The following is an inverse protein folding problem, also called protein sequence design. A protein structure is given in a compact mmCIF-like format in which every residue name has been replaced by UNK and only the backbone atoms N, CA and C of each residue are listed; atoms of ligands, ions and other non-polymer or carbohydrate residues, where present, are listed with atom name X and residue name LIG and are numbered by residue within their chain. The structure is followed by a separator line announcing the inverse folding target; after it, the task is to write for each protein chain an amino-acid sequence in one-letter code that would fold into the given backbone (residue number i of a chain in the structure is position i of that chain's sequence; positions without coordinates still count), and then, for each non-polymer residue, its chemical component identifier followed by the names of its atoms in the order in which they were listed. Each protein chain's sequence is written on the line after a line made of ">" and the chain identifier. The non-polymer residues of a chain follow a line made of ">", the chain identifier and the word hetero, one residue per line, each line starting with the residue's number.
data_IF_395900479018
#
_entry.id   IF_395900479018
#
_cell.length_a   1.000
_cell.length_b   1.000
_cell.length_c   1.000
_cell.angle_alpha   90.00
_cell.angle_beta   90.00
_cell.angle_gamma   90.00
#
_symmetry.space_group_name_H-M   'P 1'
#
loop_
_entity.id
_entity.type
_entity.pdbx_description
1 polymer ?
#
# COMPACT_ATOMS: atom_id res chain seq x y z
N UNK A 1 -23.48 34.95 8.50
CA UNK A 1 -24.42 33.64 8.37
C UNK A 1 -25.40 33.57 8.91
N UNK A 2 -25.33 33.25 10.05
CA UNK A 2 -26.31 33.22 11.12
C UNK A 2 -27.15 34.48 10.84
N UNK A 3 -26.74 35.52 11.13
CA UNK A 3 -27.59 37.05 11.24
C UNK A 3 -28.39 37.24 10.45
N UNK A 4 -27.90 36.70 8.51
CA UNK A 4 -28.92 36.89 7.91
C UNK A 4 -29.97 35.62 7.64
N UNK A 5 -29.43 34.20 8.24
CA UNK A 5 -30.60 33.53 7.90
C UNK A 5 -31.71 33.86 9.36
N UNK A 6 -31.16 34.04 10.23
CA UNK A 6 -32.33 35.38 11.37
C UNK A 6 -33.00 36.05 10.80
N UNK A 7 -32.88 36.89 10.13
CA UNK A 7 -33.20 37.88 9.31
C UNK A 7 -33.82 38.04 8.51
N UNK A 8 -33.86 36.45 7.43
CA UNK A 8 -34.28 36.62 6.11
C UNK A 8 -35.35 34.92 6.59
N UNK A 9 -34.98 34.69 7.99
CA UNK A 9 -36.55 33.38 8.31
C UNK A 9 -37.28 33.30 7.96
N UNK A 10 -38.35 34.97 8.15
CA UNK A 10 -39.78 34.84 7.87
C UNK A 10 -40.00 34.68 6.27
N UNK A 11 -38.73 35.65 5.68
CA UNK A 11 -39.30 34.79 3.98
C UNK A 11 -39.29 33.52 3.54
N UNK A 12 -38.29 32.82 4.31
CA UNK A 12 -38.22 31.24 4.25
C UNK A 12 -39.52 30.47 4.44
N UNK A 13 -40.12 31.34 5.75
CA UNK A 13 -41.56 30.78 6.26
C UNK A 13 -42.39 30.76 5.18
N UNK A 14 -42.55 31.92 4.72
CA UNK A 14 -43.66 32.67 3.62
C UNK A 14 -43.59 31.70 2.27
N UNK A 15 -42.71 31.38 2.10
CA UNK A 15 -42.57 29.97 0.66
C UNK A 15 -43.90 29.08 0.80
N UNK A 16 -44.68 29.45 -0.38
CA UNK A 16 -46.08 28.57 -0.78
C UNK A 16 -45.51 27.12 -0.81
N UNK A 17 -44.58 26.26 -1.27
CA UNK A 17 -44.11 25.07 -1.81
C UNK A 17 -43.40 24.53 -1.00
N UNK A 18 -42.69 25.21 -0.16
CA UNK A 18 -41.42 24.60 0.88
C UNK A 18 -41.69 25.31 2.25
N UNK A 19 -41.98 26.04 2.44
CA UNK A 19 -42.33 27.46 4.00
C UNK A 19 -42.78 26.11 5.08
N UNK A 20 -43.30 24.88 4.79
CA UNK A 20 -43.96 24.07 5.65
C UNK A 20 -42.77 23.30 6.25
N UNK A 21 -41.82 23.45 5.65
CA UNK A 21 -40.41 22.28 6.19
C UNK A 21 -39.61 23.39 7.13
N UNK A 22 -39.47 24.71 7.12
CA UNK A 22 -38.83 25.46 8.01
C UNK A 22 -39.67 25.77 9.20
N UNK A 23 -40.14 25.16 10.14
CA UNK A 23 -40.99 25.16 11.13
C UNK A 23 -40.12 25.89 12.62
N UNK A 24 -39.00 25.86 12.12
CA UNK A 24 -38.09 25.92 13.64
C UNK A 24 -36.16 25.96 12.95
N UNK A 25 -35.47 27.36 13.41
CA UNK A 25 -34.63 28.19 13.23
C UNK A 25 -33.58 26.99 12.78
N UNK A 26 -32.31 26.92 11.94
CA UNK A 26 -31.68 25.90 11.79
C UNK A 26 -30.63 26.31 13.37
N UNK A 27 -30.01 24.82 14.20
CA UNK A 27 -28.88 24.90 14.72
C UNK A 27 -27.40 25.57 14.26
N UNK A 28 -27.23 26.55 14.59
CA UNK A 28 -25.59 26.90 14.44
C UNK A 28 -24.75 26.47 15.59
N UNK A 29 -23.21 26.05 14.69
CA UNK A 29 -22.46 25.18 15.18
C UNK A 29 -21.34 25.70 14.77
N UNK A 30 -20.87 26.40 15.62
CA UNK A 30 -19.47 27.43 15.76
C UNK A 30 -17.92 26.79 15.77
N UNK A 31 -16.92 26.46 14.77
CA UNK A 31 -15.87 26.18 14.83
C UNK A 31 -14.93 26.56 15.83
N UNK A 32 -14.57 26.35 16.90
CA UNK A 32 -13.28 26.96 17.60
C UNK A 32 -12.44 27.44 16.70
N UNK A 33 -11.83 29.15 16.75
CA UNK A 33 -10.59 29.53 15.96
C UNK A 33 -9.44 28.74 16.09
N UNK A 34 -8.26 28.89 15.31
CA UNK A 34 -7.09 28.26 15.70
C UNK A 34 -6.47 29.20 17.06
N UNK A 35 -5.75 28.73 18.12
CA UNK A 35 -5.48 28.76 19.54
C UNK A 35 -3.59 28.77 19.30
N UNK A 36 -2.99 29.56 19.84
CA UNK A 36 -1.45 29.48 19.62
C UNK A 36 -1.00 27.89 20.13
N UNK A 37 -1.87 27.34 20.96
CA UNK A 37 -1.78 25.85 21.70
C UNK A 37 -2.11 25.42 20.66
N UNK A 38 -2.86 25.58 19.62
CA UNK A 38 -3.81 24.73 18.08
C UNK A 38 -2.41 24.84 17.13
N UNK A 39 -1.87 26.11 16.97
CA UNK A 39 -0.01 26.35 16.11
C UNK A 39 0.85 25.87 16.39
N UNK A 40 0.97 25.54 17.68
CA UNK A 40 2.50 25.85 17.95
C UNK A 40 2.57 24.03 18.79
N UNK A 41 1.29 23.41 19.02
CA UNK A 41 1.12 21.99 19.26
C UNK A 41 0.47 21.27 18.72
N UNK A 42 0.22 21.20 17.66
CA UNK A 42 -1.12 20.22 16.44
C UNK A 42 -1.16 19.25 17.35
N UNK A 43 -2.28 18.73 17.27
CA UNK A 43 -1.95 17.44 18.03
C UNK A 43 -1.63 15.87 16.44
N UNK A 44 -1.96 16.85 15.33
CA UNK A 44 -1.45 16.10 14.62
C UNK A 44 -0.66 16.77 13.68
N UNK A 45 0.43 16.15 13.71
CA UNK A 45 1.27 16.44 12.70
C UNK A 45 1.14 16.99 10.96
N UNK A 46 0.78 18.60 10.95
CA UNK A 46 0.19 19.30 9.05
C UNK A 46 0.96 18.42 7.95
N UNK A 47 0.22 18.05 7.64
CA UNK A 47 0.40 17.16 6.18
C UNK A 47 1.63 18.37 5.61
N UNK A 48 2.60 18.05 5.81
CA UNK A 48 3.59 18.80 4.61
C UNK A 48 3.02 18.69 3.32
N UNK A 49 2.78 20.10 2.76
CA UNK A 49 2.15 20.38 1.60
C UNK A 49 2.75 20.04 0.85
N UNK A 50 2.26 19.00 -0.76
CA UNK A 50 3.58 18.68 -1.66
C UNK A 50 4.00 19.87 -2.56
N UNK A 51 5.22 19.74 -2.43
CA UNK A 51 6.09 21.03 -2.76
C UNK A 51 5.82 20.81 -4.64
N UNK A 52 5.25 19.66 -4.91
CA UNK A 52 4.78 19.13 -6.54
C UNK A 52 3.53 19.40 -6.63
N UNK A 53 2.91 20.19 -7.49
CA UNK A 53 1.27 20.41 -7.95
C UNK A 53 1.10 19.34 -9.00
N UNK A 54 1.64 18.47 -9.52
CA UNK A 54 1.18 17.76 -10.64
C UNK A 54 1.32 16.33 -9.80
N UNK A 55 -0.03 15.31 -10.86
CA UNK A 55 0.02 14.06 -10.24
C UNK A 55 1.24 13.34 -9.80
N UNK A 56 1.34 12.90 -8.47
CA UNK A 56 2.62 11.77 -8.46
C UNK A 56 2.38 10.48 -9.13
N UNK A 57 3.89 10.48 -9.73
CA UNK A 57 3.39 8.86 -10.32
C UNK A 57 3.62 8.13 -9.04
N UNK A 58 2.86 6.89 -9.29
CA UNK A 58 3.23 5.51 -8.43
C UNK A 58 3.09 4.47 -9.60
N UNK A 59 3.41 3.61 -8.39
CA UNK A 59 4.35 2.13 -9.34
C UNK A 59 5.45 1.72 -8.58
N UNK A 60 6.23 0.95 -9.17
CA UNK A 60 7.50 0.40 -9.40
C UNK A 60 8.15 0.38 -10.98
N UNK A 61 9.51 1.18 -10.78
CA UNK A 61 9.84 2.22 -12.10
C UNK A 61 11.29 1.36 -11.95
N UNK A 62 12.24 0.88 -12.79
CA UNK A 62 13.39 0.77 -12.77
C UNK A 62 14.66 1.99 -12.28
N UNK A 63 15.54 1.59 -11.62
CA UNK A 63 16.40 2.66 -11.16
C UNK A 63 17.65 2.90 -11.91
N UNK A 64 17.69 1.90 -13.07
CA UNK A 64 18.37 2.13 -14.37
C UNK A 64 20.05 1.82 -14.72
N UNK A 65 20.02 1.16 -13.59
CA UNK A 65 21.57 0.62 -12.58
C UNK A 65 21.68 -0.69 -11.91
N UNK A 66 21.18 -1.20 -12.39
CA UNK A 66 20.82 -3.02 -11.22
C UNK A 66 20.19 -4.03 -12.36
N UNK A 67 20.55 -5.10 -12.44
CA UNK A 67 19.84 -6.35 -13.24
C UNK A 67 18.85 -6.82 -12.75
N UNK A 68 17.85 -6.03 -11.58
CA UNK A 68 16.68 -6.56 -11.17
C UNK A 68 15.90 -5.48 -12.07
N UNK A 69 16.20 -4.70 -12.70
CA UNK A 69 15.25 -3.48 -13.48
C UNK A 69 14.43 -4.23 -14.45
N UNK A 70 15.24 -5.13 -15.24
CA UNK A 70 14.71 -6.09 -16.01
C UNK A 70 13.61 -7.14 -15.61
N UNK A 71 13.39 -7.39 -14.99
CA UNK A 71 12.31 -8.22 -13.95
C UNK A 71 11.15 -6.92 -13.45
N UNK A 72 11.42 -6.05 -13.39
CA UNK A 72 10.23 -5.34 -12.82
C UNK A 72 8.90 -5.44 -13.85
N UNK A 73 7.53 -5.42 -12.72
CA UNK A 73 6.47 -5.11 -13.75
C UNK A 73 6.10 -3.50 -13.34
N UNK A 74 6.17 -2.64 -14.46
CA UNK A 74 6.46 -1.68 -14.63
C UNK A 74 4.51 -0.68 -14.55
N UNK A 75 4.15 0.29 -13.67
CA UNK A 75 3.32 0.77 -13.28
C UNK A 75 2.42 0.97 -12.24
N UNK A 76 1.46 1.69 -12.35
CA UNK A 76 0.83 1.38 -10.60
C UNK A 76 -0.42 0.35 -10.92
N UNK A 77 0.03 -0.56 -11.64
CA UNK A 77 -1.62 -1.45 -11.78
C UNK A 77 -1.20 -3.19 -11.72
N UNK A 78 -1.57 -3.77 -10.77
CA UNK A 78 -1.45 -4.63 -10.87
C UNK A 78 -3.02 -6.09 -10.74
N UNK A 79 -2.50 -6.89 -11.57
CA UNK A 79 -3.59 -7.87 -11.81
C UNK A 79 -3.93 -8.92 -10.25
N UNK A 80 -4.95 -9.09 -9.58
CA UNK A 80 -5.36 -10.19 -8.50
C UNK A 80 -4.85 -11.05 -9.01
N UNK A 81 -4.15 -12.26 -8.33
CA UNK A 81 -3.48 -13.30 -9.29
C UNK A 81 -4.72 -14.48 -9.82
N UNK A 82 -5.51 -14.92 -8.43
CA UNK A 82 -6.59 -15.63 -9.00
C UNK A 82 -7.68 -14.80 -9.41
N UNK A 83 -8.19 -13.96 -8.87
CA UNK A 83 -9.37 -12.74 -8.83
C UNK A 83 -9.34 -12.35 -10.24
N UNK A 84 -7.86 -12.07 -11.15
CA UNK A 84 -8.09 -11.36 -12.52
C UNK A 84 -8.38 -9.62 -12.37
N UNK A 85 -8.53 -9.09 -11.02
CA UNK A 85 -9.07 -7.63 -10.92
C UNK A 85 -8.11 -6.78 -11.32
N UNK A 86 -7.92 -5.94 -11.50
CA UNK A 86 -7.26 -4.36 -11.08
C UNK A 86 -7.02 -4.25 -9.59
N UNK A 87 -5.30 -4.16 -9.54
CA UNK A 87 -5.07 -2.97 -7.88
C UNK A 87 -4.34 -2.00 -7.99
N UNK A 88 -4.83 -1.07 -8.24
CA UNK A 88 -4.29 0.55 -7.56
C UNK A 88 -2.98 0.45 -6.73
N UNK A 89 -1.70 0.61 -7.36
CA UNK A 89 -0.38 0.59 -6.31
C UNK A 89 -0.03 2.38 -6.25
N UNK A 90 -0.35 3.05 -5.30
CA UNK A 90 -0.21 4.48 -4.62
C UNK A 90 1.34 4.61 -4.11
N UNK A 91 2.04 3.64 -3.74
CA UNK A 91 3.37 3.87 -3.72
C UNK A 91 4.28 4.17 -5.00
N UNK A 92 5.12 5.16 -4.73
CA UNK A 92 5.95 5.10 -5.82
C UNK A 92 7.76 4.45 -4.88
N UNK A 93 8.09 3.08 -6.14
CA UNK A 93 9.23 2.65 -5.74
C UNK A 93 10.13 2.30 -6.72
N UNK A 94 11.12 2.00 -6.46
CA UNK A 94 12.19 1.85 -7.23
C UNK A 94 13.35 0.68 -7.42
N UNK A 95 14.02 0.27 -7.70
CA UNK A 95 14.73 -0.91 -6.93
C UNK A 95 15.50 -0.79 -5.52
N UNK A 96 15.90 0.86 -5.27
CA UNK A 96 16.30 1.20 -4.02
C UNK A 96 15.70 1.69 -2.60
N UNK A 97 14.30 1.42 -3.37
CA UNK A 97 13.27 1.55 -1.86
C UNK A 97 13.36 0.62 -0.74
N UNK A 98 13.29 0.87 0.25
CA UNK A 98 13.59 -0.06 1.63
C UNK A 98 12.44 -0.55 2.11
N UNK A 99 12.33 -1.22 3.24
CA UNK A 99 10.72 -1.60 3.70
C UNK A 99 9.66 -1.59 3.14
N UNK A 100 9.68 -2.14 2.30
CA UNK A 100 8.77 -2.48 1.44
C UNK A 100 8.05 -4.11 1.58
N UNK A 101 6.64 -3.93 0.81
CA UNK A 101 6.28 -5.44 1.05
C UNK A 101 6.16 -5.13 -0.88
N UNK A 102 6.53 -6.69 -1.27
CA UNK A 102 6.88 -6.74 -2.59
C UNK A 102 5.84 -7.96 -3.01
N UNK A 103 5.51 -7.89 -4.35
CA UNK A 103 4.77 -9.43 -5.06
C UNK A 103 5.97 -9.64 -5.66
N UNK A 104 5.86 -11.07 -5.97
CA UNK A 104 7.24 -11.88 -7.08
C UNK A 104 5.78 -12.41 -7.66
N UNK A 105 5.94 -12.74 -9.64
CA UNK A 105 4.82 -13.17 -9.80
C UNK A 105 5.70 -14.28 -10.82
N UNK A 106 5.18 -15.85 -10.40
CA UNK A 106 5.38 -16.77 -11.31
C UNK A 106 5.01 -16.44 -12.95
N UNK A 107 5.55 -17.61 -13.87
CA UNK A 107 4.66 -17.23 -15.26
C UNK A 107 3.94 -18.27 -15.30
N UNK A 108 3.58 -18.92 -14.23
CA UNK A 108 1.93 -20.20 -13.87
C UNK A 108 1.21 -18.90 -13.61
N UNK A 109 1.47 -17.61 -12.92
CA UNK A 109 0.21 -17.33 -12.58
C UNK A 109 -0.01 -16.52 -10.99
N UNK A 110 1.06 -17.83 -10.19
CA UNK A 110 0.85 -17.62 -9.02
C UNK A 110 1.68 -16.46 -8.29
N UNK A 111 1.31 -16.30 -7.59
CA UNK A 111 2.12 -15.17 -6.60
C UNK A 111 2.66 -15.26 -5.40
N UNK A 112 3.76 -14.57 -4.90
CA UNK A 112 3.96 -14.84 -3.78
C UNK A 112 4.13 -13.24 -3.07
N UNK A 113 3.81 -12.96 -1.60
CA UNK A 113 4.23 -11.39 -1.08
C UNK A 113 5.09 -11.81 -0.06
N UNK A 114 6.26 -10.75 -0.02
CA UNK A 114 7.21 -11.10 0.97
C UNK A 114 6.79 -9.58 1.46
N UNK A 115 8.13 -9.47 2.87
CA UNK A 115 8.85 -8.00 2.79
C UNK A 115 10.04 -7.81 2.91
N UNK A 116 10.52 -6.71 3.05
CA UNK A 116 12.44 -6.46 3.33
C UNK A 116 12.34 -4.98 3.79
N UNK A 117 13.19 -5.01 4.89
CA UNK A 117 13.71 -3.92 5.55
C UNK A 117 14.50 -3.40 4.57
N UNK A 118 15.38 -3.85 3.76
CA UNK A 118 16.60 -3.66 2.85
C UNK A 118 16.04 -3.21 1.62
N UNK A 119 16.46 -2.71 1.08
CA UNK A 119 16.95 -2.30 -0.57
C UNK A 119 16.31 -3.68 -0.98
N UNK A 120 15.32 -3.28 -2.13
CA UNK A 120 14.01 -4.25 -3.07
C UNK A 120 15.18 -4.94 -3.39
N UNK A 121 16.21 -4.32 -4.52
CA UNK A 121 17.12 -5.06 -5.73
C UNK A 121 17.89 -6.10 -4.76
N UNK A 122 18.52 -6.45 -3.66
CA UNK A 122 19.17 -7.24 -3.08
C UNK A 122 18.13 -8.66 -2.83
N UNK A 123 16.76 -8.45 -1.76
CA UNK A 123 15.91 -9.65 -1.82
C UNK A 123 15.93 -10.67 -3.05
N UNK A 124 15.77 -9.30 -3.91
CA UNK A 124 15.10 -9.72 -5.73
C UNK A 124 16.72 -10.78 -5.95
N UNK A 125 17.98 -10.40 -5.99
CA UNK A 125 18.98 -11.01 -6.11
C UNK A 125 19.10 -12.33 -5.32
N UNK A 126 18.48 -12.04 -3.92
CA UNK A 126 18.46 -13.45 -2.91
C UNK A 126 17.60 -14.43 -3.49
N UNK A 127 16.05 -13.92 -3.69
CA UNK A 127 15.41 -15.30 -4.69
C UNK A 127 15.68 -15.62 -5.85
N UNK A 128 16.41 -15.02 -6.78
CA UNK A 128 16.99 -15.65 -8.04
C UNK A 128 18.55 -16.42 -7.94
N UNK A 129 18.83 -16.08 -6.70
CA UNK A 129 20.23 -16.94 -6.14
C UNK A 129 19.48 -18.12 -5.77
N UNK A 130 19.14 -18.31 -4.53
CA UNK A 130 18.13 -19.71 -4.17
C UNK A 130 17.24 -20.54 -5.61
N UNK A 131 16.52 -19.73 -6.29
CA UNK A 131 15.93 -20.89 -7.59
C UNK A 131 17.15 -21.59 -8.19
N UNK A 132 18.17 -20.67 -8.85
CA UNK A 132 19.27 -20.92 -9.08
C UNK A 132 19.91 -21.98 -8.46
N UNK A 133 20.28 -22.07 -7.30
CA UNK A 133 21.24 -23.02 -6.74
C UNK A 133 20.37 -23.41 -5.52
N UNK A 134 19.09 -24.16 -5.84
CA UNK A 134 18.60 -25.06 -5.42
C UNK A 134 18.76 -26.28 -4.86
N UNK A 135 18.56 -26.49 -3.49
CA UNK A 135 18.78 -27.61 -2.58
C UNK A 135 18.16 -28.06 -1.44
N UNK A 136 17.14 -28.97 -1.73
CA UNK A 136 16.62 -29.28 -0.59
C UNK A 136 17.16 -29.50 0.96
N UNK A 137 16.29 -29.03 2.16
CA UNK A 137 17.08 -29.20 3.47
C UNK A 137 18.03 -28.20 3.31
N UNK A 138 18.55 -26.97 2.64
CA UNK A 138 19.74 -26.07 2.95
C UNK A 138 18.64 -24.63 2.73
N UNK A 139 19.23 -23.66 3.27
CA UNK A 139 19.06 -22.18 2.90
C UNK A 139 18.03 -21.32 2.00
N UNK A 140 18.54 -22.52 1.03
CA UNK A 140 18.19 -21.72 -0.71
C UNK A 140 17.00 -22.92 -0.87
N UNK A 141 16.12 -23.66 -0.22
CA UNK A 141 15.23 -24.56 0.20
C UNK A 141 13.90 -23.13 0.61
N UNK A 142 13.49 -22.39 -0.29
CA UNK A 142 12.36 -21.63 0.15
C UNK A 142 11.23 -21.89 -0.67
N UNK A 143 10.23 -21.37 0.21
CA UNK A 143 8.38 -21.86 -0.77
C UNK A 143 8.97 -21.27 -2.93
N UNK A 144 9.52 -20.00 -2.79
CA UNK A 144 9.51 -19.53 -4.11
C UNK A 144 10.57 -20.45 -4.90
N UNK A 145 11.35 -20.85 -4.55
CA UNK A 145 12.51 -21.78 -5.13
C UNK A 145 11.99 -23.11 -5.37
N UNK A 146 11.21 -23.92 -4.11
CA UNK A 146 10.95 -24.98 -4.74
C UNK A 146 9.72 -25.27 -5.40
N UNK A 147 8.97 -24.35 -5.38
CA UNK A 147 7.68 -23.79 -6.65
C UNK A 147 8.53 -24.22 -7.91
N UNK A 148 9.73 -23.12 -8.02
CA UNK A 148 10.42 -22.85 -9.40
C UNK A 148 11.35 -24.14 -10.00
N UNK A 149 11.37 -24.97 -9.12
CA UNK A 149 12.01 -26.06 -9.71
C UNK A 149 11.09 -27.58 -9.95
N UNK A 150 9.76 -27.66 -9.07
CA UNK A 150 8.72 -28.11 -9.06
C UNK A 150 7.93 -28.16 -10.38
N UNK A 151 7.79 -26.65 -10.81
CA UNK A 151 7.56 -26.69 -11.84
C UNK A 151 8.24 -26.32 -13.06
N UNK A 152 9.54 -26.64 -12.96
CA UNK A 152 10.44 -26.57 -14.14
C UNK A 152 10.50 -24.66 -14.92
N UNK A 153 10.19 -23.94 -14.05
CA UNK A 153 10.51 -22.52 -14.16
C UNK A 153 11.60 -21.79 -14.11
N UNK A 154 11.78 -20.79 -14.86
CA UNK A 154 13.46 -20.33 -15.60
C UNK A 154 13.49 -19.25 -14.46
N UNK A 155 14.30 -19.10 -13.70
CA UNK A 155 14.63 -17.45 -12.78
C UNK A 155 14.50 -16.49 -13.36
N UNK A 156 14.84 -16.36 -14.82
CA UNK A 156 14.36 -14.98 -15.47
C UNK A 156 12.97 -14.80 -16.19
N UNK A 157 12.43 -15.62 -15.27
CA UNK A 157 10.69 -15.82 -16.12
C UNK A 157 10.46 -14.66 -15.02
N UNK A 158 10.71 -15.03 -13.44
CA UNK A 158 10.41 -14.21 -12.37
C UNK A 158 10.20 -12.87 -12.67
N UNK A 159 8.93 -12.17 -12.40
CA UNK A 159 8.69 -10.69 -12.28
C UNK A 159 8.31 -10.01 -10.99
N UNK A 160 8.46 -8.96 -10.38
CA UNK A 160 8.44 -8.49 -9.69
C UNK A 160 7.35 -6.76 -9.53
N UNK A 161 7.12 -6.46 -8.21
CA UNK A 161 6.76 -4.83 -8.43
C UNK A 161 6.84 -4.70 -6.58
N UNK A 162 6.82 -3.51 -6.43
CA UNK A 162 6.28 -3.01 -4.63
C UNK A 162 4.96 -2.79 -4.64
N UNK A 163 4.14 -3.37 -3.95
CA UNK A 163 2.83 -3.37 -3.49
C UNK A 163 2.56 -2.38 -2.83
N UNK A 164 3.43 -1.93 -1.23
CA UNK A 164 3.30 -1.13 -0.39
C UNK A 164 4.56 -0.76 0.10
N UNK A 165 4.66 0.84 0.79
CA UNK A 165 6.12 0.93 1.35
C UNK A 165 5.59 1.28 2.81
N UNK A 166 6.03 0.77 3.91
CA UNK A 166 5.77 0.81 5.42
C UNK A 166 6.61 2.08 5.46
N UNK A 167 5.79 3.55 5.47
CA UNK A 167 6.17 4.91 5.74
C UNK A 167 6.14 4.99 7.22
N UNK A 168 7.19 5.62 8.09
CA UNK A 168 7.44 5.58 9.03
C UNK A 168 5.79 7.09 9.55
N UNK A 169 5.47 5.94 10.55
CA UNK A 169 4.13 7.23 11.03
C UNK A 169 4.74 8.14 12.00
N UNK A 170 4.08 9.46 11.55
CA UNK A 170 4.79 10.86 12.33
C UNK A 170 4.61 11.09 13.54
N UNK A 171 3.80 9.90 14.28
CA UNK A 171 3.51 9.84 15.95
C UNK A 171 4.94 9.16 16.59
N UNK A 172 5.57 8.75 15.74
CA UNK A 172 6.53 7.24 16.08
C UNK A 172 5.45 6.02 16.03
N UNK A 173 6.59 5.35 16.10
CA UNK A 173 5.54 3.75 15.70
C UNK A 173 6.59 2.60 15.40
N UNK A 174 6.16 1.20 15.80
CA UNK A 174 7.73 0.80 15.39
C UNK A 174 7.01 -0.01 13.65
N UNK A 175 7.82 0.49 12.94
CA UNK A 175 7.57 0.59 11.28
C UNK A 175 8.19 -1.49 11.40
N UNK A 176 8.82 -2.03 12.21
CA UNK A 176 8.82 -3.24 11.29
C UNK A 176 7.65 -4.17 11.68
N UNK A 177 6.73 -3.94 12.89
CA UNK A 177 5.54 -4.18 13.15
C UNK A 177 4.51 -3.94 12.36
N UNK A 178 4.75 -2.55 11.41
CA UNK A 178 3.81 -2.01 10.23
C UNK A 178 3.97 -2.70 8.99
N UNK A 179 5.31 -3.85 8.68
CA UNK A 179 5.62 -4.01 8.00
C UNK A 179 5.20 -5.31 8.04
N UNK A 180 5.24 -5.75 8.93
CA UNK A 180 4.82 -7.14 9.04
C UNK A 180 2.90 -7.34 8.85
N UNK A 181 2.43 -6.23 9.59
CA UNK A 181 1.31 -6.13 9.45
C UNK A 181 0.56 -6.01 8.04
N UNK A 182 1.38 -5.10 7.05
CA UNK A 182 0.95 -4.92 5.71
C UNK A 182 1.29 -6.25 4.86
N UNK A 183 2.52 -6.86 4.90
CA UNK A 183 2.54 -8.06 4.19
C UNK A 183 1.44 -9.43 4.54
N UNK A 184 1.12 -9.70 6.07
CA UNK A 184 -0.22 -10.29 6.43
C UNK A 184 -1.13 -10.12 5.73
N UNK A 185 -1.57 -8.72 5.40
CA UNK A 185 -2.92 -8.07 4.72
C UNK A 185 -2.64 -8.03 3.05
N UNK A 186 -1.41 -8.12 2.82
CA UNK A 186 -1.27 -8.47 1.37
C UNK A 186 -1.57 -9.50 1.03
N UNK A 187 -1.01 -10.67 1.57
CA UNK A 187 -0.95 -11.92 1.72
C UNK A 187 -2.21 -12.58 1.31
N UNK A 188 -3.26 -12.17 2.55
CA UNK A 188 -4.44 -12.42 2.34
C UNK A 188 -5.51 -11.65 1.06
N UNK A 189 -5.33 -10.27 0.33
CA UNK A 189 -5.86 -9.17 0.07
C UNK A 189 -5.27 -10.20 -1.41
N UNK A 190 -4.51 -10.62 -2.05
CA UNK A 190 -4.02 -11.70 -3.29
C UNK A 190 -4.32 -12.84 -3.20
N UNK A 191 -4.52 -13.60 -2.59
CA UNK A 191 -4.96 -14.72 -1.68
C UNK A 191 -3.66 -16.03 -2.39
N UNK A 192 -2.78 -15.58 -1.83
CA UNK A 192 -1.06 -15.95 -2.22
C UNK A 192 -0.32 -16.90 -1.31
N UNK A 193 -1.93 -17.70 -0.51
CA UNK A 193 -0.87 -19.11 0.28
C UNK A 193 -1.21 -19.90 -0.60
N UNK A 194 -0.61 -21.15 -0.28
CA UNK A 194 -0.46 -22.19 -0.88
C UNK A 194 -2.22 -22.95 -0.74
N UNK A 195 -2.82 -23.54 -1.36
CA UNK A 195 -2.37 -24.09 -3.02
C UNK A 195 -2.60 -22.92 -4.30
N UNK A 196 -3.00 -21.82 -3.60
CA UNK A 196 -3.21 -20.54 -4.64
C UNK A 196 -2.52 -19.71 -4.80
N UNK A 197 -1.29 -19.85 -4.38
CA UNK A 197 -0.20 -19.52 -4.30
C UNK A 197 1.59 -19.99 -3.66
N UNK A 198 2.67 -18.86 -3.24
CA UNK A 198 3.25 -19.60 -3.00
C UNK A 198 4.08 -19.10 -1.45
N UNK A 199 2.92 -18.73 -0.85
CA UNK A 199 3.29 -18.19 0.78
C UNK A 199 3.14 -19.54 1.32
N UNK A 200 4.04 -20.18 2.36
CA UNK A 200 3.74 -21.35 3.74
C UNK A 200 2.96 -21.09 4.05
N UNK A 201 2.70 -19.92 4.99
CA UNK A 201 2.28 -18.99 6.07
C UNK A 201 2.73 -17.91 5.90
N UNK A 202 1.54 -17.20 7.08
CA UNK A 202 1.73 -15.51 7.67
C UNK A 202 1.21 -15.46 9.32
N UNK A 203 2.21 -14.61 9.26
CA UNK A 203 2.65 -14.25 11.66
C UNK A 203 1.20 -13.59 11.80
N UNK A 204 0.38 -13.63 12.57
CA UNK A 204 -0.73 -13.20 13.38
C UNK A 204 0.36 -12.60 14.85
N UNK A 205 1.28 -12.80 14.76
CA UNK A 205 2.00 -12.11 16.09
C UNK A 205 1.95 -10.41 15.89
N UNK A 206 1.87 -9.40 14.93
CA UNK A 206 1.70 -8.66 14.37
C UNK A 206 0.41 -7.44 15.16
N UNK A 207 -0.36 -8.60 15.60
CA UNK A 207 -2.15 -8.07 15.48
C UNK A 207 -2.56 -8.77 17.08
N UNK A 208 -1.53 -9.12 17.44
CA UNK A 208 -1.80 -9.31 19.24
C UNK A 208 -1.01 -8.42 19.67
#
# INVERSE_FOLDING_TARGET
>A
MEQAINKFWPILQADKQFGHLFKQTPLFCYKKGQSLKDILCPSDTRLQKPRFFGKSKTGTFPCMSCNCCSSIIKGNVVNHPTRGYEIKIKTYATCNTTHVVYLLKCPCGMGYVGQTKREIKIRIQEHRGNIRNFKINTQTDTSVSRHFVEHKHNPIQLKWCVLEEAVIDKRGGNRLNKLLQLEGRWIRKLNTLIPDGMNDSWSLKPYL
#
